data_IF_013357600987
#
_entry.id   IF_013357600987
#
_cell.length_a   1.000
_cell.length_b   1.000
_cell.length_c   1.000
_cell.angle_alpha   90.00
_cell.angle_beta   90.00
_cell.angle_gamma   90.00
#
_symmetry.space_group_name_H-M   'P 1'
#
loop_
_entity.id
_entity.type
_entity.pdbx_description
1 polymer ?
#
# COMPACT_ATOMS: atom_id res chain seq x y z
N UNK A 1 -21.09 29.58 -14.26
CA UNK A 1 -19.59 29.84 -14.21
C UNK A 1 -20.01 28.74 -12.83
N UNK A 2 -19.34 27.28 -12.88
CA UNK A 2 -19.85 26.24 -11.73
C UNK A 2 -18.67 26.42 -10.70
N UNK A 3 -18.82 26.49 -10.19
CA UNK A 3 -17.69 26.51 -8.36
C UNK A 3 -17.22 25.15 -7.70
N UNK A 4 -17.81 23.97 -8.44
CA UNK A 4 -17.60 22.89 -8.18
C UNK A 4 -16.27 22.28 -8.99
N UNK A 5 -15.16 22.66 -8.85
CA UNK A 5 -13.88 21.46 -8.88
C UNK A 5 -13.99 21.31 -7.70
N UNK A 6 -14.26 19.62 -8.15
CA UNK A 6 -14.00 18.22 -7.06
C UNK A 6 -12.65 18.92 -6.95
N UNK A 7 -12.15 19.01 -5.83
CA UNK A 7 -11.05 18.68 -5.51
C UNK A 7 -10.16 16.85 -5.74
N UNK A 8 -10.38 16.81 -7.13
CA UNK A 8 -9.90 15.43 -7.24
C UNK A 8 -8.28 15.44 -6.17
N UNK A 9 -8.27 14.22 -5.44
CA UNK A 9 -7.46 13.56 -4.95
C UNK A 9 -6.08 13.86 -5.47
N UNK A 10 -4.97 14.36 -5.09
CA UNK A 10 -3.75 14.43 -6.29
C UNK A 10 -3.24 12.79 -6.09
N UNK A 11 -2.31 12.59 -7.38
CA UNK A 11 -1.97 11.15 -7.54
C UNK A 11 -0.62 11.19 -6.51
N UNK A 12 -1.08 10.22 -5.91
CA UNK A 12 -0.23 10.27 -4.59
C UNK A 12 -0.17 8.67 -4.19
N UNK A 13 0.84 8.36 -3.08
CA UNK A 13 0.86 7.23 -2.27
C UNK A 13 1.88 7.55 -0.91
N UNK A 14 1.29 7.12 0.17
CA UNK A 14 1.97 7.60 1.08
C UNK A 14 1.58 6.96 2.11
N UNK A 15 2.88 6.06 2.57
CA UNK A 15 2.84 5.45 3.84
C UNK A 15 3.42 5.79 5.45
N UNK A 16 2.14 6.03 6.01
CA UNK A 16 2.51 7.00 7.10
C UNK A 16 1.42 6.45 8.71
N UNK A 17 2.37 6.48 9.89
CA UNK A 17 1.70 6.23 11.14
C UNK A 17 0.43 7.36 11.05
N UNK A 18 -0.73 6.54 11.94
CA UNK A 18 -1.98 7.28 11.99
C UNK A 18 -2.09 8.51 13.36
N UNK A 19 -1.61 9.27 12.85
CA UNK A 19 -1.91 10.44 14.20
C UNK A 19 -3.41 10.38 15.14
N UNK A 20 -4.28 9.61 14.64
CA UNK A 20 -5.00 9.60 15.66
C UNK A 20 -5.48 7.91 16.55
N UNK A 21 -4.77 7.55 15.73
CA UNK A 21 -4.79 5.94 16.51
C UNK A 21 -3.42 5.59 16.32
N UNK A 22 -2.58 5.70 17.01
CA UNK A 22 -0.78 5.42 17.38
C UNK A 22 -0.91 3.93 16.95
N UNK A 23 -1.42 3.31 17.57
CA UNK A 23 -1.15 1.91 16.96
C UNK A 23 -1.61 1.36 15.72
N UNK A 24 -1.85 2.13 15.25
CA UNK A 24 -2.36 1.90 13.52
C UNK A 24 -1.26 2.37 12.28
N UNK A 25 -1.08 2.05 11.75
CA UNK A 25 -0.45 2.57 10.00
C UNK A 25 -1.28 2.73 9.05
N UNK A 26 -0.68 3.55 8.35
CA UNK A 26 -1.96 3.71 7.01
C UNK A 26 -1.42 3.99 5.69
N UNK A 27 -1.79 3.65 4.47
CA UNK A 27 -2.01 3.85 2.99
C UNK A 27 -2.69 4.60 2.82
N UNK A 28 -2.35 6.01 2.39
CA UNK A 28 -2.83 6.87 1.99
C UNK A 28 -2.71 7.27 0.47
N UNK A 29 -3.93 7.00 -0.09
CA UNK A 29 -3.96 6.39 -1.63
C UNK A 29 -4.73 7.50 -2.36
N UNK A 30 -4.04 8.14 -2.55
CA UNK A 30 -4.73 8.94 -3.84
C UNK A 30 -5.01 8.48 -5.44
N UNK A 31 -5.18 9.15 -6.60
CA UNK A 31 -5.56 8.81 -7.67
C UNK A 31 -4.50 7.84 -8.39
N UNK A 32 -3.81 7.95 -8.16
CA UNK A 32 -2.42 6.98 -8.80
C UNK A 32 -2.45 5.38 -8.67
N UNK A 33 -3.76 4.65 -7.40
CA UNK A 33 -3.67 3.64 -7.68
C UNK A 33 -5.00 3.29 -8.08
N UNK A 34 -5.53 3.30 -9.88
CA UNK A 34 -6.46 2.62 -10.05
C UNK A 34 -7.05 1.63 -9.63
N UNK A 35 -6.49 0.36 -8.76
CA UNK A 35 -7.30 -0.95 -8.31
C UNK A 35 -8.10 -0.24 -7.00
N UNK A 36 -7.79 1.26 -6.32
CA UNK A 36 -8.61 1.10 -5.26
C UNK A 36 -9.13 2.59 -5.15
N UNK A 37 -10.15 3.14 -4.30
CA UNK A 37 -10.59 4.49 -4.14
C UNK A 37 -9.67 5.17 -3.34
N UNK A 38 -9.82 6.10 -3.66
CA UNK A 38 -8.66 7.80 -2.77
C UNK A 38 -9.09 7.35 -1.51
N UNK A 39 -8.06 7.30 -0.42
CA UNK A 39 -8.73 7.02 0.95
C UNK A 39 -7.65 6.92 2.16
N UNK A 40 -7.91 6.53 3.59
CA UNK A 40 -6.53 5.79 4.22
C UNK A 40 -7.34 4.59 4.67
N UNK A 41 -6.27 3.55 4.02
CA UNK A 41 -6.00 2.51 4.46
C UNK A 41 -5.45 1.65 5.39
N UNK A 42 -6.35 1.69 6.59
CA UNK A 42 -5.55 1.50 8.28
C UNK A 42 -5.13 0.04 8.60
N UNK A 43 -3.81 -0.31 8.90
CA UNK A 43 -3.94 -1.79 9.14
C UNK A 43 -2.95 -1.99 10.89
N UNK A 44 -2.60 -3.07 11.40
CA UNK A 44 -2.26 -3.62 12.53
C UNK A 44 -0.64 -3.64 12.04
N UNK A 45 0.31 -2.64 12.19
CA UNK A 45 1.78 -3.79 11.94
C UNK A 45 2.02 -4.68 13.23
N UNK A 46 2.84 -5.51 12.71
CA UNK A 46 3.26 -6.87 12.95
C UNK A 46 5.28 -6.70 12.90
N UNK A 47 5.63 -6.93 14.21
CA UNK A 47 6.91 -6.77 14.10
C UNK A 47 7.77 -8.16 13.74
N UNK A 48 6.86 -9.06 12.94
CA UNK A 48 7.35 -10.30 12.49
C UNK A 48 6.45 -10.60 11.55
N UNK A 49 7.21 -11.59 10.46
CA UNK A 49 6.83 -12.29 8.98
C UNK A 49 6.90 -11.15 8.15
N UNK A 50 6.04 -11.55 6.62
CA UNK A 50 6.16 -10.77 5.89
C UNK A 50 4.77 -9.96 5.67
N UNK A 51 3.78 -9.90 6.24
CA UNK A 51 2.31 -9.33 6.64
C UNK A 51 2.52 -8.67 7.87
N UNK A 52 1.89 -7.39 6.98
CA UNK A 52 1.44 -5.62 7.62
C UNK A 52 3.06 -5.20 8.65
N UNK A 53 4.31 -5.57 7.91
CA UNK A 53 5.27 -5.61 8.64
C UNK A 53 5.41 -3.83 8.61
N UNK A 54 6.33 -3.25 9.81
CA UNK A 54 6.51 -1.49 9.70
C UNK A 54 7.12 -1.14 8.70
N UNK A 55 6.79 -0.24 7.98
CA UNK A 55 7.43 0.25 6.90
C UNK A 55 9.15 0.20 6.85
N UNK A 56 9.45 0.63 7.75
CA UNK A 56 10.92 0.79 8.27
C UNK A 56 12.01 -0.46 8.56
N UNK A 57 11.02 -1.21 8.39
CA UNK A 57 11.82 -2.76 8.14
C UNK A 57 11.72 -3.38 6.84
N UNK A 58 10.59 -2.45 5.61
CA UNK A 58 11.42 -2.99 4.83
C UNK A 58 12.32 -2.66 3.66
N UNK A 59 12.98 -3.37 3.55
CA UNK A 59 14.15 -3.21 2.71
C UNK A 59 14.33 -3.45 1.64
N UNK A 60 15.78 -2.45 0.59
CA UNK A 60 15.36 -2.75 -0.99
C UNK A 60 16.17 -3.90 -1.31
N UNK A 61 15.76 -5.20 -0.67
CA UNK A 61 16.32 -6.42 -1.06
C UNK A 61 15.40 -7.54 -1.92
N UNK A 62 14.15 -6.66 -2.46
CA UNK A 62 13.08 -7.31 -2.85
C UNK A 62 12.19 -8.47 -2.35
N UNK A 63 12.13 -8.24 -1.16
CA UNK A 63 11.49 -9.34 -0.34
C UNK A 63 9.98 -8.51 -0.39
N UNK A 64 8.89 -9.37 -0.91
CA UNK A 64 7.31 -8.99 -0.94
C UNK A 64 6.88 -9.05 0.31
N UNK A 65 6.51 -7.83 1.13
CA UNK A 65 5.11 -7.63 2.42
C UNK A 65 3.72 -7.64 1.80
N UNK A 66 3.09 -8.44 2.10
CA UNK A 66 1.20 -8.02 2.03
C UNK A 66 1.01 -7.31 2.97
N UNK A 67 0.24 -6.67 2.96
CA UNK A 67 -0.45 -5.00 3.62
C UNK A 67 -2.13 -6.23 3.80
N UNK A 68 -2.72 -6.31 4.92
CA UNK A 68 -3.85 -6.41 5.02
C UNK A 68 -4.69 -5.24 5.63
N UNK A 69 -4.89 -4.36 5.30
CA UNK A 69 -5.90 -3.09 5.90
C UNK A 69 -7.16 -3.84 6.54
N UNK A 70 -7.77 -2.63 7.72
CA UNK A 70 -8.88 -3.13 8.43
C UNK A 70 -9.97 -3.20 7.51
N UNK A 71 -10.52 -2.89 6.79
CA UNK A 71 -11.09 -2.83 5.86
C UNK A 71 -11.37 -3.44 4.83
N UNK A 72 -12.21 -4.47 4.48
CA UNK A 72 -12.44 -5.45 3.29
C UNK A 72 -11.88 -4.97 1.90
N UNK A 73 -10.78 -4.87 1.26
CA UNK A 73 -10.66 -3.93 0.36
C UNK A 73 -9.74 -4.59 -0.46
N UNK A 74 -9.13 -6.03 -0.01
CA UNK A 74 -7.95 -6.80 -0.74
C UNK A 74 -6.66 -6.69 -0.12
N UNK A 75 -5.69 -7.20 -0.36
CA UNK A 75 -4.27 -7.51 0.23
C UNK A 75 -3.31 -6.62 -0.59
N UNK A 76 -2.69 -5.38 -0.16
CA UNK A 76 -1.74 -4.84 -0.56
C UNK A 76 -0.46 -5.54 -0.52
N UNK A 77 0.04 -5.88 -2.11
CA UNK A 77 1.45 -6.33 -2.16
C UNK A 77 2.47 -5.39 -2.39
N UNK A 78 3.65 -5.23 -1.27
CA UNK A 78 4.63 -4.31 -1.81
C UNK A 78 5.93 -5.07 -2.05
N UNK A 79 6.89 -4.58 -2.31
CA UNK A 79 8.25 -4.68 -2.84
C UNK A 79 9.02 -3.45 -3.33
N UNK A 80 9.92 -3.35 -2.43
CA UNK A 80 11.44 -2.82 -2.87
C UNK A 80 13.22 -3.15 -3.99
N UNK A 81 12.63 -3.40 -5.04
CA UNK A 81 13.36 -4.11 -5.77
C UNK A 81 15.05 -3.29 -5.71
N UNK A 82 14.99 -2.21 -5.75
CA UNK A 82 15.47 -1.29 -5.52
C UNK A 82 15.42 -0.14 -4.45
N UNK A 83 16.64 0.45 -3.87
CA UNK A 83 16.22 1.63 -2.85
C UNK A 83 15.12 2.75 -3.76
N UNK A 84 15.19 2.81 -4.76
CA UNK A 84 13.98 3.94 -5.32
C UNK A 84 12.85 3.30 -6.58
N UNK A 85 12.26 2.17 -6.06
CA UNK A 85 11.48 1.95 -6.79
C UNK A 85 10.50 1.20 -5.80
N UNK A 86 9.50 1.79 -6.11
CA UNK A 86 8.22 0.63 -5.05
C UNK A 86 7.54 -0.01 -6.48
N UNK A 87 7.43 -1.05 -6.34
CA UNK A 87 6.43 -2.00 -6.77
C UNK A 87 5.20 -2.20 -5.47
N UNK A 88 3.77 -2.06 -6.29
CA UNK A 88 2.87 -1.80 -5.15
C UNK A 88 1.72 -2.86 -6.41
N UNK A 89 0.54 -3.45 -5.89
CA UNK A 89 -0.61 -4.41 -6.47
C UNK A 89 -1.28 -5.10 -5.70
N UNK A 90 -2.55 -4.70 -5.64
CA UNK A 90 -3.92 -4.93 -4.89
C UNK A 90 -4.56 -6.23 -5.87
N UNK A 91 -4.85 -7.06 -4.56
CA UNK A 91 -5.72 -8.03 -5.06
C UNK A 91 -6.43 -8.49 -3.90
N UNK A 92 -7.62 -8.53 -4.74
CA UNK A 92 -8.70 -9.05 -4.25
C UNK A 92 -8.72 -10.39 -3.63
N UNK A 93 -9.45 -11.09 -2.44
CA UNK A 93 -9.83 -12.29 -2.19
C UNK A 93 -8.66 -12.60 -1.20
N UNK A 94 -8.19 -14.08 -1.19
CA UNK A 94 -7.48 -14.32 -0.24
C UNK A 94 -6.28 -13.94 -0.24
N UNK A 95 -5.30 -14.42 1.40
CA UNK A 95 -4.20 -13.44 1.45
C UNK A 95 -3.17 -14.68 1.74
N UNK A 96 -2.89 -15.11 0.21
CA UNK A 96 -1.73 -16.33 0.29
C UNK A 96 -0.56 -15.57 0.38
N UNK A 97 0.54 -16.77 0.82
CA UNK A 97 1.79 -16.16 1.38
C UNK A 97 2.30 -15.16 0.38
N UNK A 98 2.99 -13.89 0.61
CA UNK A 98 3.88 -12.70 -0.09
C UNK A 98 5.38 -13.77 -0.49
N UNK A 99 5.73 -15.27 0.27
CA UNK A 99 7.03 -15.52 -0.55
C UNK A 99 6.69 -16.23 -2.03
N UNK A 100 5.64 -16.83 -2.37
CA UNK A 100 4.66 -17.50 -3.24
C UNK A 100 3.96 -16.46 -4.42
N UNK A 101 4.23 -15.01 -4.24
CA UNK A 101 4.11 -14.18 -5.67
C UNK A 101 4.96 -13.54 -6.00
N UNK A 102 4.12 -13.19 -7.45
CA UNK A 102 4.88 -12.49 -8.40
C UNK A 102 3.77 -11.32 -8.71
N UNK A 103 4.62 -10.11 -9.08
CA UNK A 103 3.57 -9.05 -9.47
C UNK A 103 3.33 -9.07 -11.22
N UNK A 104 2.05 -8.94 -11.39
CA UNK A 104 1.49 -8.77 -12.57
C UNK A 104 2.07 -7.54 -12.95
N UNK A 105 1.49 -7.21 -14.56
CA UNK A 105 1.47 -5.73 -15.86
C UNK A 105 0.81 -4.73 -14.93
N UNK A 106 -0.17 -5.40 -14.08
CA UNK A 106 -0.89 -4.37 -13.48
C UNK A 106 -0.40 -3.69 -12.69
N UNK A 107 1.01 -3.94 -11.76
CA UNK A 107 1.36 -3.26 -10.46
C UNK A 107 1.67 -2.01 -10.58
N UNK A 108 1.44 -1.15 -9.75
CA UNK A 108 1.85 0.27 -9.98
C UNK A 108 3.35 0.57 -9.51
N UNK A 109 4.01 1.20 -10.35
CA UNK A 109 5.28 1.40 -10.02
C UNK A 109 5.48 3.14 -9.43
N UNK A 110 6.13 3.04 -8.53
CA UNK A 110 6.60 4.59 -7.67
C UNK A 110 7.95 4.48 -8.27
N UNK A 111 8.70 5.60 -8.60
CA UNK A 111 9.51 5.85 -8.27
C UNK A 111 10.35 7.38 -7.61
N UNK A 112 11.49 7.23 -6.25
CA UNK A 112 11.73 8.43 -5.95
C UNK A 112 12.89 9.26 -6.76
#
# INVERSE_FOLDING_TARGET
MDLRARRHEDPHLALVESHIWPSRHAFSVGTSMPAVGSGVYLFVPQDDGVYNRLFADVTSDGTMCGYIPEWPIGTFFITLPDANTLWIQILDGEHPDPADRVFTDDKVVFKR
#
